data_IF_740210185517
#
_entry.id   IF_740210185517
#
_cell.length_a   1.000
_cell.length_b   1.000
_cell.length_c   1.000
_cell.angle_alpha   90.00
_cell.angle_beta   90.00
_cell.angle_gamma   90.00
#
_symmetry.space_group_name_H-M   'P 1'
#
loop_
_entity.id
_entity.type
_entity.pdbx_description
1 polymer ?
#
# COMPACT_ATOMS: atom_id res chain seq x y z
N UNK A 1 -6.94 -13.37 25.11
CA UNK A 1 -6.68 -11.97 24.32
C UNK A 1 -7.43 -12.18 22.79
N UNK A 2 -6.50 -11.04 22.25
CA UNK A 2 -6.88 -11.33 20.77
C UNK A 2 -5.73 -11.72 20.16
N UNK A 3 -5.30 -12.13 18.66
CA UNK A 3 -4.15 -12.44 17.84
C UNK A 3 -3.45 -11.73 17.97
N UNK A 4 -2.07 -11.81 17.97
CA UNK A 4 -1.09 -10.64 17.80
C UNK A 4 -0.47 -10.50 16.65
N UNK A 5 0.12 -9.96 16.32
CA UNK A 5 0.28 -9.04 14.70
C UNK A 5 2.06 -8.54 15.31
N UNK A 6 2.37 -9.35 13.63
CA UNK A 6 3.62 -8.70 13.38
C UNK A 6 3.67 -7.92 11.94
N UNK A 7 4.04 -6.46 12.24
CA UNK A 7 4.41 -5.21 11.50
C UNK A 7 5.60 -4.95 10.65
N UNK A 8 5.23 -4.28 9.71
CA UNK A 8 7.16 -4.04 8.79
C UNK A 8 7.79 -5.29 8.49
N UNK A 9 6.09 -6.19 8.00
CA UNK A 9 7.19 -7.57 7.09
C UNK A 9 8.26 -7.30 6.13
N UNK A 10 8.57 -5.75 5.63
CA UNK A 10 9.07 -5.77 4.30
C UNK A 10 10.73 -5.77 4.91
N UNK A 11 10.74 -5.03 6.43
CA UNK A 11 12.39 -5.07 6.59
C UNK A 11 12.91 -6.47 7.70
N UNK A 12 12.27 -7.63 7.39
CA UNK A 12 12.48 -8.74 8.09
C UNK A 12 12.66 -9.34 7.04
N UNK A 13 13.36 -9.32 5.88
CA UNK A 13 13.41 -10.24 4.77
C UNK A 13 13.12 -10.06 3.22
N UNK A 14 14.00 -10.08 2.73
CA UNK A 14 13.96 -10.42 1.09
C UNK A 14 12.67 -10.94 0.12
N UNK A 15 12.44 -11.83 0.93
CA UNK A 15 11.31 -13.09 0.60
C UNK A 15 9.75 -12.23 1.16
N UNK A 16 9.58 -11.45 2.25
CA UNK A 16 8.29 -10.29 2.23
C UNK A 16 8.33 -9.32 1.27
N UNK A 17 9.40 -8.57 0.48
CA UNK A 17 9.47 -7.83 -0.59
C UNK A 17 9.12 -8.17 -1.61
N UNK A 18 9.63 -9.77 -2.13
CA UNK A 18 9.33 -10.54 -2.89
C UNK A 18 7.44 -10.92 -3.37
N UNK A 19 7.12 -11.51 -1.89
CA UNK A 19 5.87 -11.45 -2.05
C UNK A 19 4.76 -10.24 -2.05
N UNK A 20 4.88 -8.74 -1.85
CA UNK A 20 4.46 -7.84 -2.03
C UNK A 20 4.81 -7.24 -3.65
N UNK A 21 5.49 -7.92 -4.15
CA UNK A 21 6.21 -7.88 -5.95
C UNK A 21 5.36 -8.80 -6.38
N UNK A 22 4.68 -9.66 -5.80
CA UNK A 22 4.30 -10.95 -6.63
C UNK A 22 5.08 -12.03 -7.40
N UNK A 23 6.75 -11.68 -6.84
CA UNK A 23 7.87 -12.12 -7.76
C UNK A 23 7.40 -13.52 -7.71
N UNK A 24 7.69 -14.25 -8.63
CA UNK A 24 7.22 -15.57 -9.06
C UNK A 24 8.51 -16.67 -8.63
N UNK A 25 9.44 -16.14 -8.37
CA UNK A 25 10.31 -16.63 -7.53
C UNK A 25 10.16 -17.27 -5.81
N UNK A 26 8.93 -16.31 -5.56
CA UNK A 26 8.43 -16.08 -3.99
C UNK A 26 7.11 -16.69 -4.41
N UNK A 27 6.07 -16.27 -4.86
CA UNK A 27 4.90 -16.71 -5.12
C UNK A 27 4.89 -17.34 -6.29
N UNK A 28 4.39 -18.51 -6.80
CA UNK A 28 4.38 -18.78 -7.63
C UNK A 28 3.14 -18.85 -8.49
N UNK A 29 2.33 -18.13 -8.45
CA UNK A 29 0.74 -17.79 -8.57
C UNK A 29 0.78 -16.09 -8.78
N UNK A 30 1.96 -15.86 -8.91
CA UNK A 30 2.47 -14.28 -8.87
C UNK A 30 1.59 -13.32 -10.08
N UNK A 31 1.76 -13.95 -11.35
CA UNK A 31 1.05 -13.54 -12.38
C UNK A 31 -0.28 -13.25 -12.21
N UNK A 32 -0.87 -14.53 -12.17
CA UNK A 32 -2.44 -14.75 -12.16
C UNK A 32 -2.51 -13.70 -10.93
N UNK A 33 -2.09 -13.32 -9.43
CA UNK A 33 -2.64 -12.38 -8.86
C UNK A 33 -2.61 -11.12 -9.08
N UNK A 34 -1.63 -10.91 -9.80
CA UNK A 34 -1.25 -9.35 -10.50
C UNK A 34 -2.81 -8.83 -11.87
N UNK A 35 -3.26 -9.61 -11.89
CA UNK A 35 -4.05 -10.13 -12.90
C UNK A 35 -5.28 -9.56 -12.89
N UNK A 36 -5.54 -11.26 -11.19
CA UNK A 36 -7.27 -10.53 -10.28
C UNK A 36 -7.06 -9.63 -10.20
N UNK A 37 -5.98 -8.98 -9.47
CA UNK A 37 -5.75 -7.40 -8.63
C UNK A 37 -6.41 -6.61 -9.79
N UNK A 38 -5.45 -6.21 -11.07
CA UNK A 38 -5.89 -5.49 -11.78
C UNK A 38 -7.54 -5.41 -12.75
N UNK A 39 -8.04 -6.72 -12.94
CA UNK A 39 -9.18 -6.75 -12.95
C UNK A 39 -10.46 -6.55 -11.91
N UNK A 40 -10.17 -6.56 -10.58
CA UNK A 40 -10.97 -6.45 -9.33
C UNK A 40 -10.89 -4.99 -9.34
N UNK A 41 -9.65 -4.12 -8.83
CA UNK A 41 -9.03 -2.96 -8.25
C UNK A 41 -9.23 -1.91 -9.80
N UNK A 42 -8.43 -2.39 -10.91
CA UNK A 42 -8.21 -1.75 -11.66
C UNK A 42 -6.71 -1.43 -11.68
N UNK A 43 -6.08 -0.75 -12.77
CA UNK A 43 -4.45 -1.26 -12.35
C UNK A 43 -3.53 0.08 -11.76
N UNK A 44 -2.72 -0.22 -10.58
CA UNK A 44 -1.94 0.63 -10.16
C UNK A 44 -2.80 1.16 -8.68
N UNK A 45 -2.98 -0.49 -8.22
CA UNK A 45 -3.57 -0.62 -7.10
C UNK A 45 -2.37 -0.74 -5.89
N UNK A 46 -2.22 -0.43 -4.78
CA UNK A 46 -1.22 -0.09 -3.97
C UNK A 46 -1.46 -1.01 -2.63
N UNK A 47 -0.33 -1.32 -2.01
CA UNK A 47 -0.48 -2.28 -0.88
C UNK A 47 -1.21 -0.85 0.36
N UNK A 48 -2.16 -1.48 1.31
CA UNK A 48 -2.94 -1.06 2.44
C UNK A 48 -1.80 -0.77 3.33
N UNK A 49 -1.75 -2.50 3.93
CA UNK A 49 -1.05 -3.16 4.94
C UNK A 49 -0.31 -4.44 4.62
N UNK A 50 0.61 -5.19 5.06
CA UNK A 50 1.69 -6.24 5.12
C UNK A 50 1.83 -7.08 6.42
N UNK A 51 0.61 -7.62 6.90
CA UNK A 51 0.79 -8.29 8.28
C UNK A 51 0.72 -9.81 8.30
N UNK A 52 1.49 -10.11 9.36
CA UNK A 52 1.59 -11.37 10.21
C UNK A 52 0.57 -11.58 11.21
N UNK A 53 -0.72 -12.65 10.88
CA UNK A 53 -1.62 -12.65 12.00
C UNK A 53 -1.05 -14.06 12.72
N UNK A 54 -0.86 -13.95 14.38
CA UNK A 54 -0.51 -15.03 15.04
C UNK A 54 -1.37 -15.15 15.66
N UNK A 55 -2.16 -16.76 15.93
CA UNK A 55 -3.04 -17.25 16.69
C UNK A 55 -2.53 -18.36 17.68
N UNK A 56 -2.43 -17.31 19.15
CA UNK A 56 -2.42 -18.90 19.41
C UNK A 56 -3.28 -19.76 20.23
N UNK A 57 -3.25 -21.07 20.92
CA UNK A 57 -4.16 -21.83 21.61
C UNK A 57 -5.27 -21.49 22.31
N UNK A 58 -6.04 -21.22 21.97
CA UNK A 58 -7.26 -20.66 23.10
C UNK A 58 -7.60 -19.26 22.58
N UNK A 59 -7.37 -18.81 21.47
CA UNK A 59 -7.10 -17.29 21.46
C UNK A 59 -8.34 -16.73 21.41
N UNK A 60 -8.97 -15.66 21.58
CA UNK A 60 -10.70 -14.90 21.43
C UNK A 60 -10.73 -14.48 19.93
N UNK A 61 -12.15 -15.57 19.36
CA UNK A 61 -12.23 -15.06 17.65
C UNK A 61 -12.55 -13.61 18.07
N UNK A 62 -12.26 -12.96 16.51
CA UNK A 62 -12.39 -12.07 16.04
C UNK A 62 -14.22 -11.88 15.57
N UNK A 63 -14.80 -10.87 15.99
CA UNK A 63 -16.32 -10.58 15.57
C UNK A 63 -16.40 -10.56 14.29
N UNK A 64 -16.78 -11.17 13.17
CA UNK A 64 -17.06 -10.48 11.64
C UNK A 64 -17.32 -9.50 11.65
N UNK A 65 -16.34 -8.87 10.52
CA UNK A 65 -16.18 -7.49 10.19
C UNK A 65 -15.77 -7.36 8.34
N UNK A 66 -15.75 -6.45 7.83
CA UNK A 66 -15.58 -6.24 6.65
C UNK A 66 -14.23 -5.15 6.76
N UNK A 67 -13.18 -5.82 6.02
CA UNK A 67 -12.19 -4.68 6.05
C UNK A 67 -11.72 -3.34 5.21
N UNK A 68 -13.31 -3.60 4.24
CA UNK A 68 -13.83 -2.50 3.49
C UNK A 68 -14.27 -1.33 4.18
N UNK A 69 -14.56 -1.64 5.56
CA UNK A 69 -14.95 -0.79 6.59
C UNK A 69 -14.61 0.42 6.63
N UNK A 70 -13.17 0.37 6.00
CA UNK A 70 -12.46 1.52 6.49
C UNK A 70 -12.54 2.92 6.05
N UNK A 71 -13.63 2.91 5.05
CA UNK A 71 -13.90 3.78 4.03
C UNK A 71 -15.62 4.25 4.59
N UNK A 72 -15.91 4.14 5.73
CA UNK A 72 -17.39 4.21 6.14
C UNK A 72 -17.37 5.78 6.32
N UNK A 73 -18.43 6.75 6.33
CA UNK A 73 -20.00 5.61 5.92
C UNK A 73 -19.81 5.88 4.08
N UNK A 74 -18.48 5.99 3.43
CA UNK A 74 -18.99 6.01 2.10
C UNK A 74 -19.09 4.33 1.63
N UNK A 75 -20.13 4.06 1.13
CA UNK A 75 -20.99 2.71 0.40
C UNK A 75 -19.95 2.59 -0.92
N UNK A 76 -19.40 1.65 -1.28
CA UNK A 76 -18.88 1.42 -2.84
C UNK A 76 -19.59 0.10 -3.11
N UNK A 77 -20.51 0.13 -3.73
CA UNK A 77 -21.37 -1.58 -3.72
C UNK A 77 -21.29 -1.97 -5.27
N UNK A 78 -20.69 -1.39 -6.43
CA UNK A 78 -20.60 -1.65 -7.34
C UNK A 78 -18.94 -2.60 -7.46
N UNK A 79 -18.36 -2.42 -7.06
CA UNK A 79 -17.22 -3.03 -7.32
C UNK A 79 -16.07 -2.70 -5.61
N UNK A 80 -15.49 -3.77 -5.27
CA UNK A 80 -14.25 -3.73 -4.34
C UNK A 80 -13.02 -2.33 -4.38
N UNK A 81 -12.74 -1.71 -3.19
CA UNK A 81 -11.66 -1.08 -3.18
C UNK A 81 -10.69 -1.62 -2.56
N UNK A 82 -10.58 -2.88 -1.99
CA UNK A 82 -9.65 -3.47 -0.88
C UNK A 82 -9.90 -5.28 -1.84
N UNK A 83 -8.80 -5.66 -1.77
CA UNK A 83 -8.40 -7.07 -1.72
C UNK A 83 -7.57 -7.95 -0.65
N UNK A 84 -8.10 -8.82 -0.34
CA UNK A 84 -7.32 -8.97 1.03
C UNK A 84 -6.27 -10.50 0.01
N UNK A 85 -5.06 -10.61 -0.13
CA UNK A 85 -3.68 -11.76 -0.48
C UNK A 85 -3.38 -12.04 0.96
N UNK A 86 -4.19 -13.04 1.45
CA UNK A 86 -3.95 -14.00 2.73
C UNK A 86 -2.86 -15.45 2.06
N UNK A 87 -1.63 -15.51 2.43
CA UNK A 87 -0.88 -16.33 2.48
C UNK A 87 -0.77 -17.38 3.55
N UNK A 88 -0.88 -18.49 3.38
CA UNK A 88 -1.56 -19.39 3.91
C UNK A 88 -0.13 -20.22 4.19
N UNK A 89 0.88 -20.16 5.40
CA UNK A 89 2.04 -20.67 5.61
C UNK A 89 2.41 -22.13 6.14
N UNK A 90 1.25 -22.47 6.63
CA UNK A 90 0.88 -23.92 7.47
C UNK A 90 -0.32 -24.30 7.09
N UNK A 91 -0.94 -25.55 7.21
CA UNK A 91 -1.87 -26.29 6.97
C UNK A 91 -3.21 -25.34 7.65
N UNK A 92 -4.35 -25.04 7.59
CA UNK A 92 -5.32 -24.61 8.23
C UNK A 92 -6.68 -24.91 8.24
N UNK A 93 -7.05 -25.39 8.99
CA UNK A 93 -8.67 -26.08 9.22
C UNK A 93 -9.45 -25.70 10.24
N UNK A 94 -10.34 -26.31 10.37
CA UNK A 94 -11.55 -25.94 11.99
C UNK A 94 -10.78 -25.93 13.09
N UNK A 95 -9.96 -26.99 13.10
CA UNK A 95 -9.05 -27.52 14.77
C UNK A 95 -8.61 -26.01 14.82
N UNK A 96 -6.94 -25.91 14.01
CA UNK A 96 -6.36 -24.47 14.51
C UNK A 96 -6.95 -23.35 14.01
N UNK A 97 -7.88 -23.32 13.88
CA UNK A 97 -8.48 -21.82 13.93
C UNK A 97 -8.36 -21.13 12.19
N UNK A 98 -8.18 -21.90 11.28
CA UNK A 98 -8.36 -21.26 9.99
C UNK A 98 -9.33 -19.96 9.97
N UNK A 99 -8.79 -19.01 9.13
CA UNK A 99 -9.76 -17.56 9.25
C UNK A 99 -11.64 -18.25 8.76
N UNK A 100 -12.39 -17.86 9.30
CA UNK A 100 -13.54 -17.81 9.35
C UNK A 100 -14.39 -16.87 8.19
N UNK A 101 -15.30 -17.53 7.79
CA UNK A 101 -15.65 -16.45 5.71
C UNK A 101 -17.21 -16.61 6.05
N UNK A 102 -17.85 -15.64 5.68
CA UNK A 102 -19.06 -16.24 4.72
C UNK A 102 -19.05 -15.75 3.29
N UNK A 103 -18.90 -17.22 2.55
CA UNK A 103 -19.28 -17.16 1.44
C UNK A 103 -20.42 -16.60 -0.01
N UNK A 104 -20.25 -15.46 -0.52
CA UNK A 104 -20.78 -14.72 -0.64
C UNK A 104 -21.80 -13.47 0.12
N UNK A 105 -21.24 -13.43 1.00
CA UNK A 105 -21.69 -11.88 2.01
C UNK A 105 -21.48 -10.95 1.46
N UNK A 106 -20.48 -10.65 0.30
CA UNK A 106 -20.56 -9.66 -0.19
C UNK A 106 -21.48 -8.91 -1.35
N UNK A 107 -22.23 -10.01 -1.30
CA UNK A 107 -23.15 -9.83 -2.70
C UNK A 107 -24.41 -9.75 -1.56
N UNK A 108 -24.87 -10.41 -0.70
CA UNK A 108 -25.59 -9.81 0.14
C UNK A 108 -26.33 -8.60 0.71
N UNK A 109 -24.54 -8.18 0.86
CA UNK A 109 -24.21 -7.04 1.32
C UNK A 109 -24.68 -5.86 0.13
N UNK A 110 -24.34 -5.76 -1.14
CA UNK A 110 -24.24 -4.82 -1.86
C UNK A 110 -26.13 -5.38 -2.29
N UNK A 111 -27.19 -5.96 -2.05
CA UNK A 111 -28.24 -6.32 -2.84
C UNK A 111 -29.15 -5.50 -1.36
N UNK A 112 -28.68 -5.94 0.19
CA UNK A 112 -29.01 -4.95 1.47
C UNK A 112 -28.75 -3.47 1.21
N UNK A 113 -28.45 -2.81 -0.14
CA UNK A 113 -27.73 -1.17 0.52
C UNK A 113 -26.98 -0.93 1.07
N UNK A 114 -25.74 -1.68 1.17
CA UNK A 114 -24.64 -1.32 2.31
C UNK A 114 -25.14 -1.91 3.68
N UNK A 115 -25.97 -2.88 3.74
CA UNK A 115 -26.39 -3.38 5.06
C UNK A 115 -26.43 -4.74 5.06
N UNK A 116 -26.17 -5.67 6.23
CA UNK A 116 -26.36 -6.77 6.48
C UNK A 116 -28.15 -7.30 7.11
N UNK A 117 -28.49 -8.17 6.33
CA UNK A 117 -29.60 -8.85 7.14
C UNK A 117 -29.47 -10.26 7.45
N UNK A 118 -30.46 -11.47 7.42
CA UNK A 118 -30.12 -12.71 7.81
C UNK A 118 -28.78 -13.49 6.75
N UNK A 119 -27.67 -13.72 7.18
CA UNK A 119 -26.71 -14.14 6.35
C UNK A 119 -26.43 -15.89 6.93
N UNK A 120 -25.60 -16.91 6.42
CA UNK A 120 -25.44 -17.89 6.36
C UNK A 120 -24.20 -17.96 7.62
N UNK A 121 -24.38 -18.98 8.14
CA UNK A 121 -23.07 -19.36 8.91
C UNK A 121 -22.04 -18.93 8.63
N UNK A 122 -20.86 -18.74 9.12
CA UNK A 122 -19.60 -18.63 8.59
C UNK A 122 -19.19 -20.14 8.75
N UNK A 123 -18.25 -20.24 7.83
CA UNK A 123 -17.14 -21.56 7.74
C UNK A 123 -15.71 -21.79 7.56
N UNK A 124 -14.90 -22.20 8.17
CA UNK A 124 -13.60 -22.12 8.46
C UNK A 124 -12.84 -22.29 7.03
N UNK A 125 -11.83 -21.23 6.64
CA UNK A 125 -10.77 -22.37 5.80
C UNK A 125 -10.23 -23.00 5.73
N UNK A 126 -10.55 -24.50 4.74
CA UNK A 126 -9.09 -25.32 5.09
C UNK A 126 -8.66 -25.48 3.80
N UNK A 127 -7.12 -25.37 4.07
CA UNK A 127 -6.28 -25.47 2.75
C UNK A 127 -5.10 -25.83 3.33
N UNK A 128 -4.12 -26.27 2.37
CA UNK A 128 -2.69 -26.55 2.69
C UNK A 128 -1.81 -25.46 2.65
N UNK A 129 -0.58 -25.71 3.34
CA UNK A 129 0.64 -24.60 3.44
C UNK A 129 0.61 -24.59 2.02
N UNK A 130 1.07 -23.23 1.39
CA UNK A 130 1.48 -22.61 0.38
C UNK A 130 0.02 -21.97 -0.60
N UNK A 131 -0.78 -22.57 0.02
CA UNK A 131 -2.43 -21.53 -0.70
C UNK A 131 -2.20 -20.25 -0.40
N UNK A 132 -2.87 -19.11 -1.25
CA UNK A 132 -2.75 -17.65 -1.70
C UNK A 132 -4.65 -17.62 -1.79
N UNK A 133 -5.02 -17.06 -0.86
CA UNK A 133 -6.39 -16.74 -1.17
C UNK A 133 -6.23 -15.65 -0.87
N UNK A 134 -7.51 -15.13 -2.26
CA UNK A 134 -7.94 -13.71 -2.81
C UNK A 134 -9.30 -13.52 -1.85
N UNK A 135 -9.18 -12.40 -1.39
CA UNK A 135 -10.89 -12.06 -0.64
C UNK A 135 -11.42 -10.77 -0.45
N UNK A 136 -12.29 -10.49 -1.13
CA UNK A 136 -12.83 -9.29 -1.52
C UNK A 136 -13.06 -8.66 -0.40
N UNK A 137 -12.92 -7.05 -0.20
CA UNK A 137 -12.94 -6.03 1.05
C UNK A 137 -14.41 -6.33 1.73
N UNK A 138 -15.19 -6.97 1.37
CA UNK A 138 -16.72 -7.04 1.64
C UNK A 138 -17.31 -8.26 2.00
N UNK A 139 -16.55 -9.20 2.16
CA UNK A 139 -16.57 -10.52 2.53
C UNK A 139 -16.73 -10.05 4.40
N UNK A 140 -17.86 -11.09 4.94
CA UNK A 140 -17.80 -10.70 6.30
C UNK A 140 -17.36 -11.67 6.37
N UNK A 141 -16.32 -11.82 7.43
CA UNK A 141 -15.08 -12.36 7.82
C UNK A 141 -14.83 -12.17 9.46
N UNK A 142 -13.30 -13.22 9.84
CA UNK A 142 -12.98 -12.83 11.29
C UNK A 142 -11.77 -14.23 11.32
N UNK A 143 -10.71 -13.83 12.41
CA UNK A 143 -10.10 -14.66 12.92
C UNK A 143 -11.02 -16.11 14.02
N UNK A 144 -10.91 -17.06 13.57
CA UNK A 144 -11.52 -18.04 14.31
C UNK A 144 -10.42 -18.55 15.60
N UNK A 145 -11.56 -19.40 16.56
CA UNK A 145 -11.01 -19.85 17.71
C UNK A 145 -9.37 -20.88 17.03
N UNK A 146 -8.29 -20.76 17.82
CA UNK A 146 -7.33 -22.12 17.66
C UNK A 146 -7.24 -22.87 18.60
N UNK A 147 -7.68 -23.82 18.65
CA UNK A 147 -8.36 -24.92 19.10
C UNK A 147 -6.92 -26.00 19.19
N UNK A 148 -6.09 -25.89 18.25
CA UNK A 148 -4.54 -26.72 18.59
C UNK A 148 -3.79 -26.12 19.53
N UNK A 149 -2.60 -27.04 19.91
CA UNK A 149 -1.54 -26.74 21.00
C UNK A 149 -0.50 -25.62 20.06
N UNK A 150 -0.54 -25.75 18.90
CA UNK A 150 0.44 -24.54 18.51
C UNK A 150 0.15 -23.66 18.27
N UNK A 151 1.09 -22.29 17.46
CA UNK A 151 0.86 -21.24 17.10
C UNK A 151 0.17 -21.64 15.48
N UNK A 152 -1.00 -20.81 15.31
CA UNK A 152 -1.53 -20.70 13.74
C UNK A 152 -1.06 -19.09 13.08
N UNK A 153 -0.19 -19.08 12.11
CA UNK A 153 0.30 -17.74 11.58
C UNK A 153 0.01 -18.20 10.01
N UNK A 154 -0.71 -16.56 9.73
CA UNK A 154 -1.17 -16.58 8.08
C UNK A 154 -0.34 -15.19 7.65
N UNK A 155 0.21 -14.45 6.59
CA UNK A 155 0.31 -13.46 6.29
C UNK A 155 -1.56 -12.56 5.87
N UNK A 156 -1.74 -11.51 5.77
CA UNK A 156 -2.28 -10.95 5.29
C UNK A 156 -1.92 -9.41 4.40
N UNK A 157 -1.77 -9.57 3.24
CA UNK A 157 -1.88 -8.21 2.35
C UNK A 157 -2.76 -8.06 2.13
N UNK A 158 -3.15 -6.74 2.63
CA UNK A 158 -4.41 -5.87 2.11
C UNK A 158 -3.77 -5.07 1.07
N UNK A 159 -4.47 -5.17 -0.33
CA UNK A 159 -4.01 -4.12 -1.58
C UNK A 159 -5.42 -3.32 -1.91
N UNK A 160 -4.97 -1.86 -1.94
CA UNK A 160 -6.45 -1.08 -2.42
C UNK A 160 -6.58 0.14 -3.31
N UNK A 161 -7.40 0.17 -3.89
CA UNK A 161 -7.39 1.28 -4.63
C UNK A 161 -6.20 2.62 -4.43
N UNK A 162 -5.62 3.24 -5.68
CA UNK A 162 -4.72 3.97 -5.51
C UNK A 162 -5.09 5.48 -4.95
N UNK A 163 -6.29 5.93 -4.59
CA UNK A 163 -6.63 6.93 -4.14
C UNK A 163 -6.91 6.53 -2.22
N UNK A 164 -7.33 5.54 -2.48
CA UNK A 164 -6.98 5.38 -0.66
C UNK A 164 -5.62 5.19 -0.05
N UNK A 165 -5.52 5.83 1.26
CA UNK A 165 -4.50 5.98 2.26
C UNK A 165 -4.34 4.95 2.74
N UNK A 166 -2.97 4.07 2.91
CA UNK A 166 -2.20 3.36 2.56
C UNK A 166 -2.03 3.42 4.30
N UNK A 167 -2.23 1.94 4.89
CA UNK A 167 -2.81 2.09 6.61
C UNK A 167 -1.44 1.84 7.50
N UNK A 168 -0.33 1.03 6.82
CA UNK A 168 1.27 1.23 6.74
C UNK A 168 1.53 2.69 6.34
N UNK A 169 2.37 3.28 6.73
CA UNK A 169 3.04 4.78 6.76
C UNK A 169 4.72 3.69 5.74
N UNK A 170 4.29 3.27 4.55
CA UNK A 170 5.78 2.91 4.01
C UNK A 170 6.60 3.97 3.81
N UNK A 171 6.12 5.09 3.62
CA UNK A 171 7.35 6.22 3.29
C UNK A 171 7.79 6.41 4.19
N UNK A 172 7.68 6.08 5.93
CA UNK A 172 8.77 5.87 7.02
C UNK A 172 8.94 5.10 7.46
N UNK A 173 8.22 3.77 7.53
CA UNK A 173 8.88 2.25 7.69
C UNK A 173 9.71 1.69 7.46
N UNK A 174 9.66 1.86 5.98
CA UNK A 174 10.81 0.46 5.17
C UNK A 174 12.11 0.92 5.46
N UNK A 175 12.95 0.45 5.81
CA UNK A 175 14.67 1.09 5.93
C UNK A 175 15.35 1.59 4.84
N UNK A 176 16.20 2.35 4.67
CA UNK A 176 16.66 2.67 3.91
C UNK A 176 17.77 1.72 3.09
N UNK A 177 17.93 0.93 3.56
CA UNK A 177 18.57 -0.13 3.10
C UNK A 177 17.90 -0.80 1.93
N UNK A 178 16.99 -1.19 2.26
CA UNK A 178 15.50 -1.80 1.24
C UNK A 178 15.29 -1.13 0.21
N UNK A 179 15.62 0.47 0.34
CA UNK A 179 15.12 1.41 -0.40
C UNK A 179 15.76 1.69 -1.58
N UNK A 180 17.23 1.74 -1.47
CA UNK A 180 17.82 1.41 -2.04
C UNK A 180 18.24 0.69 -3.22
N UNK A 181 17.86 -0.13 -2.80
CA UNK A 181 17.61 -1.51 -3.52
C UNK A 181 16.45 -1.98 -4.06
N UNK A 182 15.62 -1.34 -3.93
CA UNK A 182 13.90 -1.45 -4.06
C UNK A 182 13.86 -1.31 -6.09
N UNK A 183 12.57 -2.43 -5.99
CA UNK A 183 12.38 -2.12 -7.63
C UNK A 183 11.83 -1.38 -7.81
N UNK A 184 11.35 -0.33 -8.99
CA UNK A 184 10.02 0.05 -9.38
C UNK A 184 9.05 -0.05 -9.40
N UNK A 185 8.79 -1.70 -9.14
CA UNK A 185 7.50 -2.07 -9.01
C UNK A 185 7.26 -2.00 -7.70
N UNK A 186 8.53 -2.66 -6.54
CA UNK A 186 8.25 -2.56 -5.56
C UNK A 186 7.49 -1.26 -4.65
N UNK A 187 8.54 0.04 -5.05
CA UNK A 187 8.57 1.60 -4.86
C UNK A 187 6.69 2.15 -5.07
N UNK A 188 6.56 1.50 -6.38
CA UNK A 188 5.16 1.80 -6.74
C UNK A 188 4.15 1.50 -6.31
N UNK A 189 4.11 0.21 -5.97
CA UNK A 189 3.40 -0.39 -5.31
C UNK A 189 3.22 0.12 -3.62
N UNK A 190 4.00 0.41 -3.04
CA UNK A 190 4.52 1.12 -2.21
C UNK A 190 3.82 2.71 -1.65
N UNK A 191 3.62 3.30 -2.87
CA UNK A 191 3.30 4.83 -2.84
C UNK A 191 4.03 5.77 -3.50
N UNK A 192 5.45 5.27 -3.45
CA UNK A 192 6.30 6.10 -3.65
C UNK A 192 6.20 7.02 -5.12
N UNK A 193 5.37 6.51 -5.75
CA UNK A 193 5.08 7.25 -6.92
C UNK A 193 3.83 8.57 -6.71
N UNK A 194 4.41 9.99 -7.16
CA UNK A 194 3.45 10.96 -6.77
C UNK A 194 2.78 11.26 -7.77
N UNK A 195 1.59 12.32 -7.83
CA UNK A 195 1.35 12.55 -9.07
C UNK A 195 0.28 13.96 -8.35
N UNK A 196 -0.18 14.94 -9.41
CA UNK A 196 -0.38 16.13 -9.12
C UNK A 196 -1.65 16.09 -7.68
N UNK A 197 -2.00 15.02 -7.35
CA UNK A 197 -3.12 14.64 -6.06
C UNK A 197 -2.73 13.60 -4.89
N UNK A 198 -1.55 13.27 -4.99
CA UNK A 198 -1.01 12.45 -4.38
C UNK A 198 0.47 12.23 -3.92
N UNK A 199 1.07 12.29 -2.84
CA UNK A 199 2.43 11.80 -2.25
C UNK A 199 2.89 12.36 -2.58
N UNK A 200 3.11 13.70 -2.97
CA UNK A 200 4.08 15.02 -3.33
C UNK A 200 5.10 15.52 -1.74
N UNK A 201 6.05 15.41 -2.31
CA UNK A 201 6.96 16.04 -1.19
C UNK A 201 7.22 17.63 -1.53
N UNK A 202 7.23 18.32 -0.84
CA UNK A 202 7.38 20.38 -0.88
C UNK A 202 6.86 20.34 -2.24
N UNK A 203 5.99 19.66 -3.04
CA UNK A 203 5.39 20.09 -4.53
C UNK A 203 6.88 19.04 -5.85
N UNK A 204 7.47 18.23 -4.94
CA UNK A 204 8.23 17.19 -6.46
C UNK A 204 7.24 16.11 -6.09
N UNK A 205 6.48 15.84 -7.07
CA UNK A 205 5.98 14.85 -7.91
C UNK A 205 4.90 15.10 -8.32
N UNK A 206 4.79 16.55 -9.10
CA UNK A 206 3.54 17.30 -9.23
C UNK A 206 3.22 16.49 -11.05
N UNK A 207 4.84 16.88 -11.58
CA UNK A 207 4.24 16.24 -13.07
C UNK A 207 4.24 14.53 -13.03
N UNK A 208 3.99 14.08 -12.02
CA UNK A 208 4.08 12.94 -12.04
C UNK A 208 3.21 11.80 -12.78
N UNK A 209 2.75 10.81 -13.18
CA UNK A 209 1.73 10.33 -14.00
C UNK A 209 0.94 8.72 -12.79
N UNK A 210 2.00 8.72 -11.92
CA UNK A 210 1.69 7.51 -10.49
C UNK A 210 1.61 6.62 -11.56
N UNK A 211 2.69 5.78 -12.48
CA UNK A 211 2.34 4.79 -12.79
C UNK A 211 4.27 4.22 -12.86
N UNK A 212 3.99 2.72 -12.45
CA UNK A 212 5.50 1.92 -12.45
C UNK A 212 6.86 2.71 -13.01
N UNK A 213 7.95 3.03 -12.26
CA UNK A 213 9.09 4.16 -13.01
C UNK A 213 9.16 5.18 -13.41
N UNK A 214 7.99 5.77 -13.08
CA UNK A 214 7.87 7.38 -14.03
C UNK A 214 8.76 8.20 -13.42
N UNK A 215 10.13 8.59 -13.93
CA UNK A 215 10.95 10.04 -12.82
C UNK A 215 10.51 10.91 -12.37
N UNK A 216 9.28 11.43 -12.90
CA UNK A 216 8.80 12.32 -12.22
C UNK A 216 7.97 12.62 -11.08
N UNK A 217 7.24 11.48 -10.61
CA UNK A 217 7.00 11.24 -9.53
C UNK A 217 7.86 10.45 -8.62
N UNK A 218 8.84 9.95 -8.61
CA UNK A 218 9.63 9.26 -7.71
C UNK A 218 10.28 9.85 -6.74
N UNK A 219 9.09 9.52 -5.75
CA UNK A 219 9.97 10.76 -4.21
C UNK A 219 10.69 9.77 -3.24
N UNK A 220 10.93 8.78 -3.83
CA UNK A 220 12.01 7.53 -3.24
C UNK A 220 13.32 8.81 -3.31
N UNK A 221 13.58 9.38 -3.96
CA UNK A 221 14.71 10.12 -3.87
C UNK A 221 15.14 11.18 -2.92
N UNK A 222 13.66 12.15 -2.85
CA UNK A 222 13.42 12.81 -1.69
C UNK A 222 13.92 11.75 0.10
N UNK A 223 13.47 10.61 -0.29
CA UNK A 223 13.10 9.88 1.24
C UNK A 223 14.35 9.24 1.57
N UNK A 224 15.30 9.05 0.19
CA UNK A 224 16.98 8.81 0.44
C UNK A 224 17.48 9.75 0.91
N UNK A 225 17.28 11.04 0.60
CA UNK A 225 18.48 12.19 0.62
C UNK A 225 18.00 12.85 2.37
N UNK A 226 16.31 12.46 2.87
CA UNK A 226 16.35 12.15 4.43
C UNK A 226 16.86 11.51 5.33
N UNK A 227 16.92 10.25 4.65
CA UNK A 227 17.36 9.43 5.52
C UNK A 227 19.28 9.24 5.50
N UNK A 228 19.71 9.95 4.65
CA UNK A 228 21.08 9.91 5.02
C UNK A 228 21.72 11.65 5.55
N UNK A 229 20.96 12.12 6.03
CA UNK A 229 20.52 13.68 6.68
C UNK A 229 21.05 14.72 5.76
N UNK A 230 21.25 14.66 4.31
CA UNK A 230 21.16 15.43 3.19
C UNK A 230 20.31 16.20 2.90
N UNK A 231 19.05 16.50 3.28
CA UNK A 231 17.63 16.62 3.00
C UNK A 231 17.19 18.12 3.96
N UNK A 232 17.49 19.21 3.37
CA UNK A 232 17.28 20.50 3.53
C UNK A 232 15.87 21.18 2.94
N UNK A 233 15.17 20.97 4.00
CA UNK A 233 13.50 21.61 3.85
C UNK A 233 13.43 22.77 3.22
N UNK A 234 12.40 22.95 2.74
CA UNK A 234 11.76 24.37 2.27
C UNK A 234 11.38 25.22 3.07
N UNK A 235 11.57 25.71 4.50
CA UNK A 235 11.60 26.51 5.96
C UNK A 235 10.27 28.21 5.01
N UNK A 236 10.12 28.92 6.12
CA UNK A 236 10.21 30.24 5.99
C UNK A 236 10.75 30.55 4.76
N UNK A 237 10.07 31.63 3.91
CA UNK A 237 10.57 32.43 2.97
C UNK A 237 10.74 33.49 3.37
N UNK A 238 12.01 34.58 2.94
CA UNK A 238 12.00 36.21 3.59
C UNK A 238 12.45 36.43 1.67
N UNK A 239 12.75 37.81 1.69
CA UNK A 239 13.15 37.91 0.66
C UNK A 239 14.57 37.71 0.30
N UNK A 240 15.46 38.14 0.63
CA UNK A 240 16.75 37.49 0.93
C UNK A 240 17.17 36.32 0.70
N UNK A 241 16.19 35.25 1.15
CA UNK A 241 16.81 33.47 0.76
C UNK A 241 16.01 33.50 -0.89
N UNK A 242 15.28 34.55 -1.64
CA UNK A 242 14.75 34.14 -2.88
C UNK A 242 16.01 34.91 -3.68
N UNK A 243 17.20 35.89 -3.32
CA UNK A 243 18.02 36.39 -4.05
C UNK A 243 19.53 35.09 -3.61
N UNK A 244 19.08 34.05 -4.35
CA UNK A 244 20.16 33.33 -5.04
C UNK A 244 20.67 31.68 -3.80
N UNK A 245 19.64 31.87 -3.13
CA UNK A 245 19.51 30.26 -2.27
C UNK A 245 18.88 29.27 -2.76
N UNK A 246 17.92 29.29 -3.94
CA UNK A 246 17.05 28.03 -4.29
C UNK A 246 17.61 27.39 -4.71
N UNK A 247 18.99 27.30 -5.52
CA UNK A 247 19.64 25.99 -5.46
C UNK A 247 20.25 25.29 -4.15
N UNK A 248 20.17 25.78 -3.41
CA UNK A 248 21.19 25.32 -2.16
C UNK A 248 19.71 24.47 -1.54
N UNK A 249 18.94 24.33 -1.90
CA UNK A 249 17.54 23.59 -1.72
C UNK A 249 17.14 21.84 -1.66
N UNK A 250 17.72 21.08 -1.51
CA UNK A 250 17.60 19.50 -1.75
C UNK A 250 17.00 19.28 -2.84
N UNK A 251 15.50 20.15 -2.52
CA UNK A 251 13.81 19.89 -3.63
C UNK A 251 14.59 20.30 -4.72
N UNK A 252 15.11 21.59 -4.75
CA UNK A 252 15.32 21.98 -6.40
C UNK A 252 16.14 21.39 -7.20
N UNK A 253 17.53 20.45 -5.92
CA UNK A 253 18.45 19.77 -7.24
C UNK A 253 17.62 18.38 -7.60
N UNK A 254 17.20 17.68 -6.41
CA UNK A 254 15.94 16.58 -6.80
C UNK A 254 15.45 16.81 -8.55
N UNK A 255 14.58 17.75 -8.05
CA UNK A 255 14.20 18.18 -9.31
C UNK A 255 14.49 18.71 -10.19
N UNK A 256 15.42 18.96 -10.53
CA UNK A 256 16.90 19.37 -11.87
C UNK A 256 17.59 17.65 -11.58
N UNK A 257 17.66 16.92 -11.05
CA UNK A 257 18.08 15.45 -11.49
C UNK A 257 17.48 14.30 -11.69
N UNK A 258 16.37 14.86 -11.31
CA UNK A 258 14.98 13.71 -11.63
C UNK A 258 13.60 13.90 -12.05
N UNK A 259 13.27 15.34 -12.19
CA UNK A 259 11.96 15.74 -12.86
C UNK A 259 12.54 15.89 -14.57
N UNK A 260 12.48 15.30 -15.42
CA UNK A 260 12.95 15.52 -16.37
C UNK A 260 11.39 16.77 -16.97
N UNK A 261 10.46 16.23 -16.86
CA UNK A 261 9.25 17.42 -17.36
C UNK A 261 9.27 18.92 -17.30
N UNK A 262 10.22 19.55 -15.83
CA UNK A 262 10.64 20.62 -15.20
C UNK A 262 11.38 21.49 -16.17
N UNK A 263 12.34 20.68 -17.34
CA UNK A 263 12.93 20.92 -18.87
C UNK A 263 12.75 22.01 -19.48
N UNK A 264 11.28 20.75 -19.70
CA UNK A 264 10.50 22.08 -20.94
C UNK A 264 9.48 23.75 -20.18
N UNK A 265 9.42 23.08 -18.79
CA UNK A 265 8.85 24.83 -17.92
C UNK A 265 9.82 25.63 -17.99
N UNK A 266 11.17 25.30 -18.08
CA UNK A 266 12.17 26.20 -17.63
C UNK A 266 12.54 26.68 -18.90
N UNK A 267 12.09 25.85 -20.11
CA UNK A 267 12.35 26.73 -21.15
C UNK A 267 11.35 27.49 -21.66
N UNK A 268 10.48 27.39 -21.61
CA UNK A 268 9.20 28.34 -21.80
C UNK A 268 9.14 29.56 -21.07
N UNK A 269 9.70 29.48 -19.51
CA UNK A 269 9.89 30.36 -18.20
C UNK A 269 10.70 31.56 -19.25
N UNK A 270 11.84 30.79 -19.36
CA UNK A 270 13.24 31.49 -20.03
C UNK A 270 12.91 32.72 -20.96
N UNK A 271 12.15 32.22 -22.14
CA UNK A 271 11.43 32.93 -23.07
C UNK A 271 10.43 34.19 -22.35
N UNK A 272 9.89 33.75 -21.64
CA UNK A 272 9.10 35.37 -20.98
C UNK A 272 9.90 36.26 -20.50
N UNK A 273 9.57 37.68 -21.07
CA UNK A 273 10.55 38.74 -20.72
C UNK A 273 9.58 38.97 -19.53
N UNK A 274 10.61 38.84 -18.23
CA UNK A 274 10.27 39.53 -16.86
C UNK A 274 10.06 41.41 -17.09
N UNK A 275 8.72 42.03 -17.18
CA UNK A 275 8.79 43.00 -16.62
C UNK A 275 8.97 43.46 -15.37
N UNK A 276 10.45 43.75 -14.77
CA UNK A 276 10.52 44.79 -13.79
C UNK A 276 10.32 45.57 -13.30
N UNK A 277 8.62 46.12 -12.85
CA UNK A 277 8.82 47.74 -13.02
C UNK A 277 9.44 47.69 -11.56
N UNK A 278 10.70 48.93 -12.14
CA UNK A 278 11.72 49.55 -10.98
C UNK A 278 10.57 50.24 -10.27
N UNK A 279 11.05 50.34 -8.76
CA UNK A 279 10.55 51.07 -7.97
C UNK A 279 10.33 52.17 -8.03
#
# INVERSE_FOLDING_TARGET
EAQQHVWGLVNKGDVFVKCMEHDTAAVQAGIMIEQLLDEALGPGWTHLSFISNVSYPGCHPQGLHQDQALAAPYLMLEAPFLVNTIYVLQDVNEHNGGTLIIPGSHKLYCEGGGSFGEVPPAINLEAPAGTVMLMDGRILHGGAVNRSEDLRYIITNSVVRPFIRQQESFHLTIRPDILKNASKKFLWRCGFQATASRSMVEGYGYYGNGKEGDPNGAIVEARIAMDEGRYRRVGALSLSDLEGKTDQLTLAQLQLQFEPSREYAKEVISRIPVTRDEP
#
